data_IF_464251634226
#
_entry.id   IF_464251634226
#
_cell.length_a   1.000
_cell.length_b   1.000
_cell.length_c   1.000
_cell.angle_alpha   90.00
_cell.angle_beta   90.00
_cell.angle_gamma   90.00
#
_symmetry.space_group_name_H-M   'P 1'
#
loop_
_entity.id
_entity.type
_entity.pdbx_description
1 polymer ?
#
# COMPACT_ATOMS: atom_id res chain seq x y z
N UNK A 1 -26.49 -5.15 -11.56
CA UNK A 1 -26.07 -4.78 -10.30
C UNK A 1 -24.25 -4.98 -10.95
N UNK A 2 -23.97 -3.75 -11.77
CA UNK A 2 -22.74 -4.05 -12.34
C UNK A 2 -21.66 -4.27 -11.05
N UNK A 3 -20.89 -5.61 -10.51
CA UNK A 3 -20.11 -5.55 -9.71
C UNK A 3 -18.38 -4.52 -10.26
N UNK A 4 -17.66 -3.73 -9.77
CA UNK A 4 -17.18 -3.37 -9.53
C UNK A 4 -15.91 -3.81 -9.35
N UNK A 5 -15.02 -4.59 -9.64
CA UNK A 5 -13.75 -5.17 -9.54
C UNK A 5 -12.59 -3.91 -9.58
N UNK A 6 -11.56 -3.95 -8.29
CA UNK A 6 -10.82 -3.01 -8.25
C UNK A 6 -9.41 -4.16 -8.65
N UNK A 7 -8.68 -3.69 -9.95
CA UNK A 7 -7.48 -4.61 -10.15
C UNK A 7 -6.55 -3.77 -9.89
N UNK A 8 -5.50 -4.45 -9.43
CA UNK A 8 -3.73 -3.77 -9.35
C UNK A 8 -3.08 -4.35 -10.19
N UNK A 9 -2.65 -3.96 -10.88
CA UNK A 9 -1.49 -4.57 -12.09
C UNK A 9 -0.12 -4.11 -11.28
N UNK A 10 0.69 -4.92 -10.71
CA UNK A 10 1.77 -4.51 -10.21
C UNK A 10 2.66 -5.40 -10.96
N UNK A 11 3.59 -4.05 -12.06
CA UNK A 11 4.54 -4.46 -13.12
C UNK A 11 5.48 -4.93 -12.02
N UNK A 12 5.87 -6.34 -12.28
CA UNK A 12 7.73 -7.17 -11.77
C UNK A 12 8.25 -5.93 -11.04
N UNK A 13 7.26 -5.49 -9.84
CA UNK A 13 8.20 -5.16 -8.59
C UNK A 13 8.87 -6.49 -7.90
N UNK A 14 9.96 -6.56 -8.01
CA UNK A 14 11.18 -7.87 -7.16
C UNK A 14 10.32 -7.86 -5.71
N UNK A 15 9.60 -8.90 -5.59
CA UNK A 15 8.93 -9.58 -4.43
C UNK A 15 10.14 -10.51 -4.21
N UNK A 16 11.55 -9.64 -3.20
CA UNK A 16 12.21 -10.48 -3.06
C UNK A 16 12.26 -12.25 -2.46
N UNK A 17 12.15 -13.18 -3.12
CA UNK A 17 12.23 -14.49 -2.49
C UNK A 17 12.72 -14.31 -1.21
N UNK A 18 12.60 -15.03 0.24
CA UNK A 18 12.62 -14.76 1.59
C UNK A 18 13.97 -15.36 1.26
N UNK A 19 14.50 -16.11 0.50
CA UNK A 19 15.16 -17.20 0.36
C UNK A 19 16.75 -16.40 -0.04
N UNK A 20 17.52 -16.64 1.07
CA UNK A 20 18.89 -15.01 0.29
C UNK A 20 20.24 -16.34 -0.15
N UNK A 21 19.84 -16.66 -0.93
CA UNK A 21 20.02 -17.49 -2.11
C UNK A 21 19.69 -17.81 -3.79
N UNK A 22 19.05 -16.91 -3.84
CA UNK A 22 18.62 -16.92 -5.38
C UNK A 22 19.60 -15.73 -5.92
N UNK A 23 21.01 -15.81 -5.62
CA UNK A 23 21.84 -15.17 -6.06
C UNK A 23 22.00 -16.10 -7.39
N UNK A 24 21.75 -15.61 -8.95
CA UNK A 24 22.28 -16.32 -9.81
C UNK A 24 21.58 -17.61 -10.12
N UNK A 25 20.55 -18.16 -9.98
CA UNK A 25 20.43 -19.13 -10.82
C UNK A 25 20.33 -18.62 -11.77
N UNK A 26 21.09 -18.66 -12.95
CA UNK A 26 21.47 -18.95 -13.95
C UNK A 26 20.87 -20.41 -14.00
N UNK A 27 19.69 -20.66 -14.59
CA UNK A 27 18.82 -21.94 -14.78
C UNK A 27 20.30 -22.65 -15.53
N UNK A 28 20.16 -24.10 -15.51
CA UNK A 28 21.51 -24.57 -16.42
C UNK A 28 22.20 -24.20 -18.35
N UNK A 29 20.63 -23.09 -18.17
CA UNK A 29 21.29 -22.93 -20.00
C UNK A 29 21.70 -21.58 -19.62
N UNK A 30 21.85 -21.00 -18.83
CA UNK A 30 22.78 -20.08 -18.69
C UNK A 30 22.04 -18.49 -19.25
N UNK A 31 20.73 -18.73 -18.78
CA UNK A 31 19.53 -17.78 -19.33
C UNK A 31 19.38 -17.03 -17.81
N UNK A 32 18.97 -15.46 -18.35
CA UNK A 32 19.00 -14.68 -17.00
C UNK A 32 17.41 -15.68 -16.68
N UNK A 33 17.26 -15.85 -15.44
CA UNK A 33 15.66 -15.88 -15.12
C UNK A 33 14.77 -15.18 -14.72
N UNK A 34 13.28 -15.71 -15.59
CA UNK A 34 12.47 -14.98 -16.16
C UNK A 34 12.25 -14.02 -15.10
N UNK A 35 11.57 -12.82 -15.52
CA UNK A 35 10.73 -11.50 -14.30
C UNK A 35 9.37 -12.11 -13.98
N UNK A 36 9.56 -12.15 -12.56
CA UNK A 36 7.74 -12.80 -12.15
C UNK A 36 7.16 -11.05 -12.01
N UNK A 37 6.31 -11.37 -12.63
CA UNK A 37 4.80 -10.52 -12.39
C UNK A 37 3.58 -11.49 -11.83
N UNK A 38 3.37 -10.35 -11.06
CA UNK A 38 1.64 -10.85 -10.38
C UNK A 38 0.17 -9.41 -10.69
N UNK A 39 -0.67 -10.70 -10.92
CA UNK A 39 -2.28 -9.12 -10.23
C UNK A 39 -2.48 -9.66 -9.46
N UNK A 40 -2.98 -8.45 -8.46
CA UNK A 40 -3.58 -8.58 -7.78
C UNK A 40 -5.17 -8.35 -8.11
N UNK A 41 -6.15 -8.90 -7.42
CA UNK A 41 -7.43 -8.59 -7.53
C UNK A 41 -8.39 -8.45 -6.05
N UNK A 42 -9.08 -7.67 -5.87
CA UNK A 42 -10.30 -7.34 -5.09
C UNK A 42 -11.42 -8.06 -5.55
N UNK A 43 -11.86 -8.46 -4.77
CA UNK A 43 -13.88 -8.72 -5.19
C UNK A 43 -14.15 -8.65 -3.99
N UNK A 44 -15.34 -7.32 -3.48
CA UNK A 44 -16.01 -7.05 -2.42
C UNK A 44 -16.92 -8.03 -2.02
N UNK A 45 -17.62 -9.06 -3.39
CA UNK A 45 -18.51 -9.45 -3.00
C UNK A 45 -18.07 -11.19 -3.10
N UNK A 46 -17.09 -11.50 -2.62
CA UNK A 46 -16.40 -13.12 -2.77
C UNK A 46 -15.92 -12.73 -1.39
N UNK A 47 -15.70 -11.17 -0.91
CA UNK A 47 -14.89 -11.17 0.74
C UNK A 47 -13.43 -11.53 0.60
N UNK A 48 -12.93 -11.07 -0.50
CA UNK A 48 -11.60 -12.20 -0.52
C UNK A 48 -10.67 -11.02 -1.65
N UNK A 49 -9.21 -11.23 -2.04
CA UNK A 49 -8.40 -10.52 -2.41
C UNK A 49 -7.03 -11.84 -2.97
N UNK A 50 -7.52 -11.83 -4.73
CA UNK A 50 -6.85 -13.14 -5.13
C UNK A 50 -5.64 -12.75 -5.96
N UNK A 51 -4.79 -13.36 -6.23
CA UNK A 51 -3.39 -13.18 -7.23
C UNK A 51 -3.18 -13.95 -8.59
N UNK A 52 -2.67 -13.65 -9.65
CA UNK A 52 -2.37 -14.56 -10.66
C UNK A 52 -0.70 -14.33 -11.03
N UNK A 53 -0.32 -14.98 -11.36
CA UNK A 53 1.15 -15.06 -12.07
C UNK A 53 1.27 -14.53 -13.12
N UNK A 54 1.59 -13.81 -13.81
CA UNK A 54 1.51 -13.30 -15.18
C UNK A 54 2.93 -13.32 -16.27
N UNK A 55 2.66 -13.88 -17.18
CA UNK A 55 4.45 -13.97 -17.78
C UNK A 55 4.22 -12.75 -18.49
N UNK A 56 6.03 -11.80 -18.14
CA UNK A 56 5.86 -10.95 -18.84
C UNK A 56 6.20 -11.12 -20.28
N UNK A 57 6.70 -12.46 -20.99
CA UNK A 57 6.45 -12.82 -22.27
C UNK A 57 5.01 -12.69 -22.52
N UNK A 58 4.45 -12.37 -23.20
CA UNK A 58 2.83 -12.02 -23.88
C UNK A 58 1.64 -12.19 -23.04
N UNK A 59 2.39 -11.63 -22.04
CA UNK A 59 1.25 -10.69 -20.82
C UNK A 59 0.27 -11.95 -20.76
N UNK A 60 0.76 -13.19 -20.74
CA UNK A 60 -0.29 -14.29 -20.57
C UNK A 60 -0.19 -14.77 -18.77
N UNK A 61 -1.32 -15.09 -18.15
CA UNK A 61 -1.60 -15.42 -16.75
C UNK A 61 -1.35 -16.55 -16.94
N UNK A 62 -0.68 -17.46 -15.81
CA UNK A 62 -0.06 -18.73 -15.70
C UNK A 62 -0.61 -19.00 -14.60
N UNK A 63 -1.16 -20.29 -14.90
CA UNK A 63 -2.07 -21.25 -13.67
C UNK A 63 -3.36 -20.81 -12.82
N UNK A 64 -3.78 -19.74 -13.55
CA UNK A 64 -5.41 -19.25 -13.19
C UNK A 64 -5.26 -18.00 -12.05
N UNK A 65 -6.47 -17.75 -11.39
CA UNK A 65 -6.23 -16.76 -10.16
C UNK A 65 -6.55 -18.21 -8.86
N UNK A 66 -5.67 -17.40 -8.11
CA UNK A 66 -6.13 -18.01 -7.04
C UNK A 66 -6.07 -16.93 -5.44
N UNK A 67 -6.64 -17.51 -4.49
CA UNK A 67 -6.70 -16.50 -3.01
C UNK A 67 -5.89 -16.58 -2.33
N UNK A 68 -5.95 -14.77 -1.74
CA UNK A 68 -4.60 -14.28 -1.67
C UNK A 68 -5.20 -14.32 0.02
N UNK A 69 -6.32 -13.79 0.39
CA UNK A 69 -6.85 -13.38 1.87
C UNK A 69 -8.22 -13.57 1.56
N UNK A 70 -8.44 -14.63 2.43
CA UNK A 70 -9.76 -14.77 2.64
C UNK A 70 -10.66 -14.69 3.75
N UNK A 71 -9.65 -14.21 4.65
CA UNK A 71 -10.30 -13.59 6.45
C UNK A 71 -9.62 -12.52 6.19
N UNK A 72 -10.30 -11.88 7.48
CA UNK A 72 -9.79 -11.05 7.52
C UNK A 72 -10.36 -9.62 6.64
N UNK A 73 -10.83 -9.38 5.38
CA UNK A 73 -11.47 -8.60 4.68
C UNK A 73 -12.71 -9.04 4.80
N UNK A 74 -13.81 -7.95 4.84
CA UNK A 74 -14.91 -7.97 4.30
C UNK A 74 -15.65 -7.14 2.71
N UNK A 75 -14.99 -6.25 2.99
CA UNK A 75 -15.60 -5.81 1.54
C UNK A 75 -14.33 -4.72 1.16
N UNK A 76 -13.45 -5.46 0.30
CA UNK A 76 -11.80 -5.24 -0.28
C UNK A 76 -12.30 -4.44 -1.11
N UNK A 77 -12.01 -3.01 -1.31
CA UNK A 77 -12.00 -2.35 -2.90
C UNK A 77 -10.96 -1.76 -3.14
N UNK A 78 -9.70 -0.54 -2.40
CA UNK A 78 -8.56 -0.77 -2.65
C UNK A 78 -7.40 -1.47 -2.47
N UNK A 79 -6.97 -1.96 -3.16
CA UNK A 79 -5.21 -2.60 -3.23
C UNK A 79 -4.00 -1.01 -3.81
N UNK A 80 -3.08 -1.55 -2.60
CA UNK A 80 -1.70 -0.95 -2.68
C UNK A 80 -1.05 -1.43 -2.59
N UNK A 81 0.30 -1.89 -3.17
CA UNK A 81 1.69 -2.20 -2.88
C UNK A 81 2.72 -1.83 -2.63
N UNK A 82 3.29 -1.79 -1.72
CA UNK A 82 4.93 -1.24 -1.94
C UNK A 82 5.99 -2.57 -1.55
N UNK A 83 6.55 -1.90 -2.57
CA UNK A 83 8.03 -2.80 -3.26
C UNK A 83 8.93 -3.17 -2.27
N UNK A 84 9.68 -2.19 -0.78
CA UNK A 84 10.86 -2.15 -0.38
C UNK A 84 10.22 -2.95 1.03
N UNK A 85 9.29 -3.03 1.62
CA UNK A 85 8.32 -4.25 2.88
C UNK A 85 7.73 -5.41 2.11
N UNK A 86 7.85 -5.29 0.92
CA UNK A 86 7.06 -6.26 0.50
C UNK A 86 5.44 -6.46 1.09
N UNK A 87 4.85 -5.55 1.06
CA UNK A 87 3.31 -5.14 1.90
C UNK A 87 2.38 -4.67 1.02
N UNK A 88 1.00 -5.91 0.93
CA UNK A 88 -0.29 -5.53 0.39
C UNK A 88 -0.98 -4.17 1.48
N UNK A 89 -1.40 -3.27 0.72
CA UNK A 89 -2.20 -2.48 1.39
C UNK A 89 -3.66 -2.98 1.29
N UNK A 90 -4.80 -3.04 1.97
CA UNK A 90 -6.35 -3.51 1.71
C UNK A 90 -7.40 -2.60 1.49
N UNK A 91 -8.11 -1.62 1.36
CA UNK A 91 -8.67 -0.47 1.47
C UNK A 91 -10.06 -1.40 1.78
N UNK A 92 -10.64 -1.50 2.82
CA UNK A 92 -11.72 -2.60 3.03
C UNK A 92 -12.51 -1.23 3.63
N UNK A 93 -13.81 -1.18 3.03
CA UNK A 93 -15.26 -0.58 3.43
C UNK A 93 -15.69 -1.15 4.60
N UNK A 94 -16.34 -2.59 4.52
CA UNK A 94 -17.08 -3.29 5.69
C UNK A 94 -16.12 -3.45 6.81
N UNK A 95 -15.21 -2.95 6.96
CA UNK A 95 -14.62 -2.92 8.29
C UNK A 95 -13.91 -1.21 8.52
N UNK A 96 -14.17 -0.88 7.92
CA UNK A 96 -14.04 1.03 7.86
C UNK A 96 -12.60 0.82 8.14
N UNK A 97 -11.25 0.36 7.66
CA UNK A 97 -9.87 0.31 7.63
C UNK A 97 -8.87 -0.33 6.69
N UNK A 98 -7.70 1.06 6.44
CA UNK A 98 -6.66 -0.12 6.03
C UNK A 98 -6.03 -0.70 6.91
N UNK A 99 -5.76 -2.39 5.72
CA UNK A 99 -5.20 -3.60 6.36
C UNK A 99 -3.53 -3.40 5.72
N UNK A 100 -2.72 -4.07 6.55
CA UNK A 100 -1.46 -4.25 5.75
C UNK A 100 -1.10 -5.49 6.07
N UNK A 101 -0.89 -6.30 5.04
CA UNK A 101 -0.54 -7.68 4.61
C UNK A 101 1.22 -7.82 4.25
N UNK A 102 1.79 -8.73 5.19
CA UNK A 102 3.59 -8.65 4.73
C UNK A 102 3.10 -9.66 3.39
N UNK A 103 3.81 -9.60 2.51
CA UNK A 103 3.79 -11.08 1.33
C UNK A 103 5.47 -11.24 1.37
N UNK A 104 5.27 -13.18 1.15
CA UNK A 104 6.37 -13.60 0.70
C UNK A 104 6.13 -14.10 -0.79
N UNK A 105 7.15 -14.69 -1.68
CA UNK A 105 7.14 -15.31 -3.00
C UNK A 105 7.80 -16.45 -2.69
N UNK A 106 7.42 -17.87 -2.37
CA UNK A 106 7.97 -19.04 -2.33
C UNK A 106 8.10 -19.92 -3.98
N UNK A 107 8.71 -20.42 -3.71
CA UNK A 107 8.93 -21.37 -5.55
C UNK A 107 8.56 -23.03 -4.57
N UNK A 108 7.39 -23.15 -5.89
CA UNK A 108 6.92 -24.74 -5.61
C UNK A 108 7.96 -25.53 -6.27
N UNK A 109 8.15 -26.77 -5.09
CA UNK A 109 9.07 -27.86 -5.71
C UNK A 109 8.47 -28.57 -7.00
N UNK A 110 7.53 -29.25 -7.22
CA UNK A 110 6.77 -29.75 -7.78
C UNK A 110 6.52 -29.24 -9.13
N UNK A 111 6.11 -27.72 -9.55
CA UNK A 111 5.88 -27.08 -10.93
C UNK A 111 6.69 -25.87 -10.63
N UNK A 112 7.43 -25.82 -11.52
CA UNK A 112 7.72 -24.18 -11.90
C UNK A 112 7.18 -23.08 -11.93
N UNK A 113 6.29 -23.19 -10.72
CA UNK A 113 5.48 -21.97 -10.33
C UNK A 113 6.25 -21.09 -9.05
N UNK A 114 4.91 -19.90 -9.06
CA UNK A 114 5.30 -19.48 -7.65
C UNK A 114 3.88 -19.05 -7.25
N UNK A 115 4.26 -19.11 -5.61
CA UNK A 115 3.18 -18.84 -4.77
C UNK A 115 3.45 -17.87 -3.89
N UNK A 116 2.48 -16.61 -3.90
CA UNK A 116 2.21 -15.72 -2.76
C UNK A 116 1.57 -16.15 -1.82
N UNK A 117 2.51 -16.19 -0.63
CA UNK A 117 1.71 -16.30 0.77
C UNK A 117 1.90 -14.95 1.35
N UNK A 118 0.68 -14.70 2.73
CA UNK A 118 0.58 -13.96 4.04
C UNK A 118 1.91 -14.48 4.62
N UNK A 119 2.22 -13.75 4.92
CA UNK A 119 3.24 -13.93 6.32
C UNK A 119 2.67 -13.29 7.53
N UNK A 120 2.31 -14.15 8.73
CA UNK A 120 1.69 -13.25 10.20
C UNK A 120 0.52 -12.80 10.22
N UNK A 121 0.13 -12.19 10.72
CA UNK A 121 -1.25 -11.16 11.28
C UNK A 121 -1.52 -9.81 10.40
N UNK A 122 -2.39 -9.59 9.86
CA UNK A 122 -2.19 -8.26 9.23
C UNK A 122 -2.70 -7.11 10.20
N UNK A 123 -1.93 -5.76 9.96
CA UNK A 123 -1.71 -4.90 10.90
C UNK A 123 -3.10 -3.71 10.40
N UNK A 124 -3.65 -3.21 11.43
CA UNK A 124 -4.65 -2.35 11.28
C UNK A 124 -3.89 -1.06 10.68
N UNK A 125 -3.76 0.13 9.78
CA UNK A 125 -2.97 0.86 9.74
C UNK A 125 -3.70 2.49 9.82
N UNK A 126 -5.17 2.18 9.12
CA UNK A 126 -5.65 3.37 9.56
C UNK A 126 -7.24 2.77 9.95
N UNK A 127 -8.29 3.27 10.30
CA UNK A 127 -9.37 3.42 11.50
C UNK A 127 -10.22 4.27 11.42
N UNK A 128 -11.76 3.58 10.82
CA UNK A 128 -13.00 4.60 11.59
C UNK A 128 -12.93 5.52 10.59
N UNK A 129 -12.27 5.17 9.17
CA UNK A 129 -12.99 5.73 8.22
C UNK A 129 -13.77 4.92 7.30
N UNK A 130 -14.81 5.04 5.71
CA UNK A 130 -14.88 4.52 4.43
C UNK A 130 -14.23 5.08 3.68
N UNK A 131 -13.00 4.15 3.61
CA UNK A 131 -11.99 4.23 2.62
C UNK A 131 -11.93 3.46 1.28
N UNK A 132 -12.47 4.08 0.07
CA UNK A 132 -12.37 3.25 -1.16
C UNK A 132 -11.23 3.17 -2.53
N UNK A 133 -10.11 3.79 -2.13
CA UNK A 133 -8.90 4.48 -2.72
C UNK A 133 -7.73 3.73 -1.57
N UNK A 134 -6.46 3.31 -2.00
CA UNK A 134 -5.66 3.48 -1.48
C UNK A 134 -4.25 3.52 -2.64
N UNK A 135 -2.95 3.99 -2.67
CA UNK A 135 -1.82 4.58 -3.06
C UNK A 135 -0.48 4.34 -1.90
N UNK A 136 0.17 4.10 -2.86
CA UNK A 136 1.82 4.23 -2.02
C UNK A 136 2.70 5.05 -2.68
N UNK A 137 3.27 5.65 -2.38
CA UNK A 137 4.89 6.47 -3.17
C UNK A 137 5.56 5.68 -2.90
N UNK A 138 7.04 5.85 -3.63
CA UNK A 138 8.18 5.28 -3.64
C UNK A 138 8.67 5.19 -2.37
N UNK A 139 8.66 6.76 -1.76
CA UNK A 139 9.18 6.85 -0.19
C UNK A 139 8.58 6.09 0.53
N UNK A 140 7.10 4.94 0.62
CA UNK A 140 6.19 4.19 1.41
C UNK A 140 5.17 5.14 2.15
N UNK A 141 5.10 6.51 1.81
CA UNK A 141 3.92 7.13 1.84
C UNK A 141 2.73 6.42 1.28
N UNK A 142 1.72 6.65 2.45
CA UNK A 142 0.26 5.85 2.26
C UNK A 142 -1.04 7.16 1.60
N UNK A 143 -1.21 7.44 0.57
CA UNK A 143 -2.45 7.73 0.56
C UNK A 143 -3.79 7.54 0.29
N UNK A 144 -4.39 8.02 1.12
CA UNK A 144 -5.95 7.38 1.04
C UNK A 144 -7.08 8.45 0.69
N UNK A 145 -8.43 7.57 0.89
CA UNK A 145 -9.74 8.27 0.43
C UNK A 145 -10.15 8.37 1.43
N UNK A 146 -11.17 9.42 2.18
CA UNK A 146 -12.17 8.84 2.73
C UNK A 146 -13.36 9.71 2.11
N UNK A 147 -14.10 8.55 1.70
CA UNK A 147 -15.27 8.60 0.85
C UNK A 147 -16.38 9.32 1.48
N UNK A 148 -16.61 9.07 2.76
CA UNK A 148 -17.72 10.15 3.63
C UNK A 148 -17.16 12.09 3.42
N UNK A 149 -15.79 11.85 4.05
CA UNK A 149 -15.73 13.14 4.50
C UNK A 149 -15.08 13.65 3.00
N UNK A 150 -14.89 13.25 1.69
CA UNK A 150 -14.44 13.79 0.64
C UNK A 150 -13.33 13.95 0.40
N UNK A 151 -12.32 13.83 1.57
CA UNK A 151 -11.28 13.99 2.06
C UNK A 151 -10.18 13.01 1.33
N UNK A 152 -8.67 13.63 0.64
CA UNK A 152 -7.64 13.12 0.76
C UNK A 152 -6.20 12.83 1.41
N UNK A 153 -5.86 11.67 2.22
CA UNK A 153 -5.31 12.15 3.05
C UNK A 153 -3.83 11.48 3.26
N UNK A 154 -3.04 11.88 3.66
CA UNK A 154 -1.04 11.65 3.57
C UNK A 154 -1.42 10.84 5.20
N UNK A 155 -0.92 9.24 5.14
CA UNK A 155 0.05 9.10 6.26
C UNK A 155 1.91 8.76 6.14
N UNK A 156 2.32 9.69 6.02
CA UNK A 156 3.91 9.78 6.09
C UNK A 156 4.47 8.26 6.34
N UNK A 157 5.72 7.95 5.86
CA UNK A 157 6.14 6.26 5.69
C UNK A 157 6.51 6.43 7.07
N UNK A 158 7.03 7.83 7.61
CA UNK A 158 7.60 7.66 9.42
C UNK A 158 6.44 7.17 10.30
N UNK A 159 5.33 7.97 9.94
CA UNK A 159 4.13 7.28 11.09
C UNK A 159 3.67 5.91 10.46
N UNK A 160 3.93 5.51 9.43
CA UNK A 160 3.08 4.31 9.28
C UNK A 160 4.37 3.03 10.01
N UNK A 161 5.75 4.17 9.75
CA UNK A 161 6.92 2.79 10.52
C UNK A 161 6.33 2.61 11.97
N UNK A 162 5.96 3.56 12.34
CA UNK A 162 5.70 3.61 13.95
C UNK A 162 4.67 2.84 14.21
N UNK A 163 3.37 2.77 13.35
CA UNK A 163 2.42 1.73 13.63
C UNK A 163 2.32 0.38 13.52
N UNK A 164 4.04 0.33 12.50
CA UNK A 164 4.75 -1.40 12.26
C UNK A 164 4.84 -1.64 13.55
N UNK A 165 5.56 -0.50 13.91
CA UNK A 165 6.55 -0.57 15.27
C UNK A 165 6.00 -0.66 16.60
N UNK A 166 4.58 -0.78 16.23
CA UNK A 166 3.65 -0.71 17.32
C UNK A 166 3.96 0.47 18.85
N UNK A 167 4.21 1.38 18.59
CA UNK A 167 4.82 2.35 18.96
C UNK A 167 3.70 3.52 19.23
N UNK A 168 2.98 3.77 17.81
CA UNK A 168 1.70 4.63 17.93
C UNK A 168 0.66 4.02 17.49
N UNK A 169 -0.99 3.62 18.03
CA UNK A 169 -2.05 3.11 17.26
C UNK A 169 -2.49 4.05 16.24
N UNK A 170 -3.33 3.51 15.30
CA UNK A 170 -3.75 3.99 14.05
C UNK A 170 -4.72 5.39 14.47
N UNK A 171 -5.40 5.13 15.75
CA UNK A 171 -5.84 6.01 16.29
C UNK A 171 -5.17 6.93 16.60
N UNK A 172 -4.12 6.95 17.35
CA UNK A 172 -3.37 8.14 18.21
C UNK A 172 -2.80 8.66 17.38
N UNK A 173 -2.68 8.77 16.07
CA UNK A 173 -2.13 9.78 15.13
C UNK A 173 -2.75 11.04 15.09
N UNK A 174 -2.57 12.58 15.27
CA UNK A 174 -3.10 13.16 15.33
C UNK A 174 -3.66 13.85 13.78
N UNK A 175 -4.44 13.88 13.05
CA UNK A 175 -5.07 14.44 11.71
C UNK A 175 -4.82 15.94 11.35
N UNK A 176 -3.94 16.55 10.81
CA UNK A 176 -4.02 17.52 10.82
C UNK A 176 -4.36 18.39 9.39
N UNK A 177 -5.42 18.98 9.16
CA UNK A 177 -5.89 19.80 7.81
C UNK A 177 -5.22 20.05 7.01
N UNK A 178 -5.58 20.49 6.12
CA UNK A 178 -4.78 21.02 5.23
C UNK A 178 -4.19 22.62 5.35
N UNK A 179 -5.59 23.39 5.98
CA UNK A 179 -5.26 24.79 6.04
C UNK A 179 -4.04 24.59 7.43
N UNK A 180 -4.22 23.75 8.45
CA UNK A 180 -3.00 23.66 9.19
C UNK A 180 -1.53 22.98 9.00
N UNK A 181 -1.77 22.74 7.87
CA UNK A 181 -0.07 22.34 7.13
C UNK A 181 -0.10 23.30 6.15
N UNK A 182 -0.60 24.35 5.97
CA UNK A 182 -0.16 25.61 5.29
C UNK A 182 0.26 26.58 6.41
N UNK A 183 -0.23 26.50 6.86
CA UNK A 183 1.08 27.27 8.06
C UNK A 183 1.86 27.08 8.72
N UNK A 184 1.65 25.75 8.92
CA UNK A 184 2.91 24.81 9.72
C UNK A 184 4.22 25.00 8.72
N UNK A 185 3.26 24.60 7.42
CA UNK A 185 4.73 25.06 6.49
C UNK A 185 5.14 26.01 5.97
N UNK A 186 4.75 27.37 6.21
CA UNK A 186 4.90 28.85 6.45
C UNK A 186 5.71 29.08 7.43
N UNK A 187 5.26 28.71 8.85
CA UNK A 187 6.04 28.75 10.00
C UNK A 187 7.33 28.37 9.67
N UNK A 188 8.01 27.06 9.37
CA UNK A 188 8.35 26.50 9.52
C UNK A 188 10.01 27.11 8.14
N UNK A 189 9.01 27.57 7.12
CA UNK A 189 10.24 27.99 6.02
C UNK A 189 10.97 29.52 6.34
N UNK A 190 10.06 30.10 7.30
CA UNK A 190 10.34 31.67 7.81
C UNK A 190 11.19 31.27 8.70
N UNK A 191 11.47 30.44 9.64
CA UNK A 191 12.41 29.72 10.16
C UNK A 191 13.69 29.41 9.74
N UNK A 192 13.67 28.49 8.73
CA UNK A 192 14.37 28.01 8.10
C UNK A 192 15.33 29.14 7.54
N UNK A 193 14.74 30.18 6.63
CA UNK A 193 15.44 31.66 6.39
C UNK A 193 15.97 32.48 7.54
N UNK A 194 16.09 32.57 8.64
CA UNK A 194 16.45 32.88 9.76
C UNK A 194 17.38 31.94 10.38
N UNK A 195 17.53 30.75 10.20
CA UNK A 195 18.58 29.60 11.23
C UNK A 195 19.79 29.29 10.03
N UNK A 196 20.16 29.87 8.99
CA UNK A 196 21.27 28.69 8.08
C UNK A 196 22.36 27.87 8.50
N UNK A 197 21.49 27.25 10.13
CA UNK A 197 22.27 25.98 10.58
C UNK A 197 21.92 24.75 10.61
N UNK A 198 22.29 24.02 10.23
CA UNK A 198 21.77 22.86 9.38
C UNK A 198 20.97 21.66 10.52
N UNK A 199 19.45 21.58 10.86
CA UNK A 199 18.74 21.02 11.36
C UNK A 199 18.11 20.11 10.55
N UNK A 200 18.49 18.84 10.60
CA UNK A 200 17.30 18.14 9.98
C UNK A 200 15.95 17.85 10.36
N UNK A 201 15.06 17.91 9.63
CA UNK A 201 13.60 18.27 9.57
C UNK A 201 13.31 17.13 10.22
N UNK A 202 12.68 17.25 11.45
CA UNK A 202 12.35 16.38 12.14
C UNK A 202 10.39 15.67 11.40
N UNK A 203 10.14 14.93 11.25
CA UNK A 203 8.89 14.50 10.75
C UNK A 203 7.98 14.24 11.67
N UNK A 204 7.09 15.02 11.72
CA UNK A 204 5.94 15.22 12.54
C UNK A 204 4.85 13.72 12.31
N UNK A 205 4.55 13.09 13.12
CA UNK A 205 4.38 11.75 13.11
C UNK A 205 2.52 12.51 12.66
N UNK A 206 2.00 12.29 11.62
CA UNK A 206 0.46 13.25 11.40
C UNK A 206 0.27 12.51 10.48
N UNK A 207 -1.34 12.46 10.49
CA UNK A 207 -2.02 12.15 8.84
C UNK A 207 -2.00 13.41 8.52
N UNK A 208 -2.04 13.87 7.64
CA UNK A 208 -1.97 15.14 6.86
C UNK A 208 -3.09 15.36 6.07
N UNK A 209 -4.13 16.23 5.92
CA UNK A 209 -5.06 16.01 4.77
C UNK A 209 -4.57 17.04 3.87
N UNK A 210 -4.54 16.28 2.52
CA UNK A 210 -4.17 17.21 1.56
C UNK A 210 -5.59 17.25 0.94
N UNK A 211 -6.34 17.01 0.73
CA UNK A 211 -7.68 17.65 0.38
C UNK A 211 -8.97 17.73 1.26
N UNK A 212 -9.92 18.88 0.95
CA UNK A 212 -11.20 18.47 1.73
C UNK A 212 -12.01 19.03 0.41
N UNK A 213 -13.19 18.48 0.60
CA UNK A 213 -14.34 18.85 -0.76
C UNK A 213 -14.71 20.09 -0.48
N UNK A 214 -14.93 21.08 -1.15
CA UNK A 214 -16.06 22.29 -0.33
C UNK A 214 -14.96 23.92 0.28
N UNK A 215 -14.12 23.05 0.36
CA UNK A 215 -13.11 23.82 1.60
C UNK A 215 -12.05 24.54 0.78
N UNK A 216 -11.35 23.47 0.01
CA UNK A 216 -10.12 23.54 -0.98
C UNK A 216 -10.18 25.07 -2.44
N UNK A 217 -9.38 25.98 -2.20
CA UNK A 217 -10.19 27.18 -2.75
C UNK A 217 -9.76 26.81 -4.64
N UNK A 218 -8.63 25.44 -4.82
CA UNK A 218 -8.16 25.52 -6.21
C UNK A 218 -9.18 24.25 -7.16
N UNK A 219 -10.74 24.01 -6.07
CA UNK A 219 -11.29 23.10 -7.23
C UNK A 219 -12.91 23.62 -7.72
N UNK A 220 -12.81 24.37 -8.32
CA UNK A 220 -14.47 25.16 -8.88
C UNK A 220 -15.14 23.90 -8.93
N UNK A 221 -16.33 23.89 -8.15
CA UNK A 221 -17.52 23.27 -7.81
C UNK A 221 -17.92 22.54 -9.06
#
# INVERSE_FOLDING_TARGET
TCFAACILCIDAVNLRASTPQIQTDLDSSGSPSPLLSFVFVSSPAEHKVSYAEVRTTGHTAVGGTRALITSYVQQPFGLAYEPLQSALFVADIGREEVLRYKLEVTRTATVPSYEVVVVGTPLVVVKGMIIKWVAVDTLGNLYYTGAESGTVNKLSALGLKQIVDKVVGPMDMATITAQENILLAEATASEQLHSSSHQAKRGTNSVVTLYEQGVSPHVSS
#
